data_IF_541459782749
#
_entry.id   IF_541459782749
#
_cell.length_a   1.000
_cell.length_b   1.000
_cell.length_c   1.000
_cell.angle_alpha   90.00
_cell.angle_beta   90.00
_cell.angle_gamma   90.00
#
_symmetry.space_group_name_H-M   'P 1'
#
loop_
_entity.id
_entity.type
_entity.pdbx_description
1 polymer ?
#
# COMPACT_ATOMS: atom_id res chain seq x y z
N UNK A 1 -1.34 -11.86 13.59
CA UNK A 1 -1.42 -10.89 12.04
C UNK A 1 -1.53 -9.99 12.33
N UNK A 2 -1.43 -8.73 12.37
CA UNK A 2 -2.47 -7.20 12.22
C UNK A 2 -3.27 -6.79 10.60
N UNK A 3 -2.40 -7.60 9.66
CA UNK A 3 -3.30 -7.32 8.01
C UNK A 3 -3.60 -9.23 7.95
N UNK A 4 -4.68 -9.49 7.68
CA UNK A 4 -5.02 -10.62 7.43
C UNK A 4 -5.56 -10.66 6.00
N UNK A 5 -6.33 -9.70 5.51
CA UNK A 5 -7.07 -9.81 4.01
C UNK A 5 -6.02 -8.64 3.12
N UNK A 6 -6.36 -9.48 1.65
CA UNK A 6 -6.02 -8.20 0.89
C UNK A 6 -7.02 -7.31 0.26
N UNK A 7 -7.00 -5.92 0.27
CA UNK A 7 -7.88 -5.33 -0.31
C UNK A 7 -8.51 -4.64 -1.42
N UNK A 8 -9.55 -5.13 -1.51
CA UNK A 8 -10.17 -4.90 -2.85
C UNK A 8 -11.16 -3.76 -3.35
N UNK A 9 -10.79 -3.08 -4.72
CA UNK A 9 -11.48 -2.29 -5.23
C UNK A 9 -12.34 -2.59 -6.35
N UNK A 10 -13.41 -1.95 -6.44
CA UNK A 10 -14.61 -2.34 -7.58
C UNK A 10 -14.00 -1.02 -8.55
N UNK A 11 -14.59 -1.05 -10.06
CA UNK A 11 -14.14 -0.21 -10.76
C UNK A 11 -15.16 -0.05 -12.10
N UNK A 12 -16.03 0.90 -12.62
CA UNK A 12 -16.64 1.37 -13.43
C UNK A 12 -16.96 2.45 -14.22
N UNK A 13 -16.52 2.40 -15.29
CA UNK A 13 -17.64 4.20 -16.26
C UNK A 13 -19.06 4.46 -16.00
N UNK A 14 -19.22 5.74 -15.94
CA UNK A 14 -20.36 6.18 -15.69
C UNK A 14 -21.27 5.83 -16.58
N UNK A 15 -22.47 5.22 -16.69
CA UNK A 15 -23.21 4.49 -17.19
C UNK A 15 -23.02 2.92 -18.08
N UNK A 16 -22.24 2.32 -17.40
CA UNK A 16 -21.32 1.06 -17.71
C UNK A 16 -21.26 0.21 -16.56
N UNK A 17 -22.21 0.35 -15.16
CA UNK A 17 -22.08 -0.26 -13.76
C UNK A 17 -22.10 -1.94 -13.87
N UNK A 18 -22.40 -2.54 -15.19
CA UNK A 18 -22.45 -3.80 -15.45
C UNK A 18 -21.05 -4.57 -16.18
N UNK A 19 -20.44 -3.24 -16.24
CA UNK A 19 -19.08 -3.89 -17.27
C UNK A 19 -18.17 -3.78 -15.90
N UNK A 20 -17.95 -2.91 -15.51
CA UNK A 20 -17.20 -2.58 -13.78
C UNK A 20 -17.21 -4.40 -13.57
N UNK A 21 -15.32 -4.20 -12.90
CA UNK A 21 -14.65 -5.10 -12.14
C UNK A 21 -14.11 -5.32 -10.75
N UNK A 22 -14.21 -6.17 -10.07
CA UNK A 22 -13.58 -6.05 -8.81
C UNK A 22 -12.71 -7.06 -9.06
N UNK A 23 -10.90 -6.24 -8.12
CA UNK A 23 -10.22 -6.67 -8.32
C UNK A 23 -9.16 -6.36 -6.90
N UNK A 24 -7.84 -7.08 -7.07
CA UNK A 24 -6.93 -6.95 -5.54
C UNK A 24 -6.20 -5.79 -6.42
N UNK A 25 -6.17 -5.29 -4.82
CA UNK A 25 -5.07 -3.79 -5.26
C UNK A 25 -3.30 -4.44 -5.42
N UNK A 26 -3.06 -4.11 -6.25
CA UNK A 26 -1.34 -4.69 -6.63
C UNK A 26 -0.32 -4.16 -5.55
N UNK A 27 0.94 -4.55 -5.43
CA UNK A 27 1.71 -4.27 -4.42
C UNK A 27 1.89 -2.31 -4.88
N UNK A 28 2.33 -2.30 -5.82
CA UNK A 28 2.68 -1.27 -5.89
C UNK A 28 1.88 0.26 -6.00
N UNK A 29 -0.07 0.47 -6.59
CA UNK A 29 -0.92 0.67 -5.89
C UNK A 29 -1.28 0.52 -4.34
N UNK A 30 -0.69 -0.11 -3.22
CA UNK A 30 -0.78 -0.01 -1.56
C UNK A 30 0.54 0.85 -1.36
N UNK A 31 1.93 0.65 -2.31
CA UNK A 31 2.57 1.60 -2.09
C UNK A 31 2.42 2.98 -2.36
N UNK A 32 1.52 3.35 -3.60
CA UNK A 32 1.21 4.71 -3.44
C UNK A 32 0.36 5.09 -2.81
N UNK A 33 -0.72 3.92 -2.21
CA UNK A 33 -1.62 4.38 -1.14
C UNK A 33 -1.06 4.78 0.53
N UNK A 34 -0.12 4.29 0.43
CA UNK A 34 0.71 4.48 1.46
C UNK A 34 1.27 5.32 1.90
N UNK A 35 1.57 6.04 0.39
CA UNK A 35 2.79 7.41 0.51
C UNK A 35 4.21 6.81 0.44
N UNK A 36 4.85 5.62 0.01
CA UNK A 36 5.72 4.95 -0.12
C UNK A 36 6.27 4.88 -1.40
N UNK A 37 7.53 5.60 -1.81
CA UNK A 37 8.07 5.42 -2.77
C UNK A 37 8.04 4.19 -4.12
N UNK A 38 7.67 4.60 -5.13
CA UNK A 38 7.49 2.83 -6.13
C UNK A 38 8.49 2.22 -6.00
N UNK A 39 8.49 1.02 -5.68
CA UNK A 39 9.17 -0.62 -5.91
C UNK A 39 9.65 -0.57 -4.38
N UNK A 40 8.99 0.36 -3.73
CA UNK A 40 9.84 0.61 -1.78
C UNK A 40 9.88 -0.77 -1.91
N UNK A 41 9.10 -2.17 -1.26
CA UNK A 41 8.78 -3.46 -1.39
C UNK A 41 9.33 -4.59 -2.34
N UNK A 42 9.96 -3.54 -3.20
CA UNK A 42 10.08 -5.00 -4.55
C UNK A 42 11.62 -5.78 -4.45
N UNK A 43 12.36 -5.06 -3.38
CA UNK A 43 13.51 -5.60 -2.84
C UNK A 43 13.70 -5.90 -1.39
N UNK A 44 14.15 -7.37 -0.86
CA UNK A 44 14.48 -7.63 0.32
C UNK A 44 16.17 -7.33 0.73
N UNK A 45 16.49 -7.17 1.86
CA UNK A 45 18.09 -7.13 2.49
C UNK A 45 18.98 -7.94 1.79
N UNK A 46 18.82 -8.52 0.89
CA UNK A 46 20.08 -8.84 -0.08
C UNK A 46 19.63 -8.38 -1.53
N UNK A 47 19.14 -7.36 -1.74
CA UNK A 47 18.49 -6.92 -3.21
C UNK A 47 18.27 -7.84 -3.83
N UNK A 48 17.26 -9.04 -3.67
CA UNK A 48 16.74 -9.83 -4.24
C UNK A 48 14.94 -9.65 -4.07
N UNK A 49 14.43 -9.64 -5.38
CA UNK A 49 13.05 -9.14 -5.39
C UNK A 49 12.86 -10.54 -4.40
N UNK A 50 11.37 -10.06 -3.89
CA UNK A 50 10.64 -10.41 -3.12
C UNK A 50 9.04 -10.93 -4.30
N UNK A 51 8.77 -12.01 -3.22
CA UNK A 51 7.37 -12.95 -3.59
C UNK A 51 6.23 -11.48 -3.15
N UNK A 52 5.26 -11.39 -4.24
CA UNK A 52 4.03 -10.68 -4.24
C UNK A 52 3.15 -10.96 -2.90
N UNK A 53 3.40 -12.07 -2.22
CA UNK A 53 2.99 -12.25 -0.82
C UNK A 53 3.75 -11.95 -0.13
N UNK A 54 5.08 -11.88 -0.20
CA UNK A 54 5.81 -10.94 0.85
C UNK A 54 6.32 -9.49 0.93
N UNK A 55 5.72 -8.95 -0.09
CA UNK A 55 5.14 -7.81 -0.94
C UNK A 55 4.21 -7.25 0.43
N UNK A 56 2.96 -7.72 -0.20
CA UNK A 56 1.88 -7.62 0.57
C UNK A 56 1.46 -7.90 2.23
N UNK A 57 2.34 -8.50 2.94
CA UNK A 57 3.12 -9.48 3.80
C UNK A 57 3.40 -8.03 4.42
N UNK A 58 4.18 -7.58 4.01
CA UNK A 58 5.55 -6.14 4.52
C UNK A 58 4.27 -4.72 4.40
N UNK A 59 3.72 -4.23 3.26
CA UNK A 59 2.77 -3.22 3.17
C UNK A 59 1.59 -3.83 4.09
N UNK A 60 0.95 -4.53 4.44
CA UNK A 60 0.00 -5.23 5.63
C UNK A 60 0.52 -4.56 7.06
N UNK A 61 1.40 -4.91 7.68
CA UNK A 61 2.33 -4.39 8.74
C UNK A 61 3.12 -3.32 8.49
N UNK A 62 3.06 -2.54 7.44
CA UNK A 62 3.74 -0.84 7.45
C UNK A 62 2.44 0.02 7.71
N UNK A 63 2.87 1.46 8.08
CA UNK A 63 2.06 2.87 8.66
C UNK A 63 1.87 3.15 7.14
N UNK A 64 0.86 4.39 6.90
CA UNK A 64 0.90 5.02 5.67
C UNK A 64 1.48 6.37 6.60
N UNK A 65 2.37 6.59 5.06
CA UNK A 65 3.71 8.07 5.40
C UNK A 65 3.16 9.40 5.67
N UNK A 66 2.09 9.47 5.13
CA UNK A 66 1.32 10.67 5.32
C UNK A 66 0.99 11.33 6.81
N UNK A 67 -0.03 10.11 7.66
CA UNK A 67 -0.18 10.07 8.87
C UNK A 67 0.75 9.94 9.73
N UNK A 68 2.00 9.11 9.38
CA UNK A 68 3.33 9.45 10.38
C UNK A 68 3.68 10.81 10.13
N UNK A 69 3.96 11.46 8.96
CA UNK A 69 4.79 12.51 8.91
C UNK A 69 4.18 13.15 9.80
N UNK A 70 2.67 13.57 9.29
CA UNK A 70 1.73 14.53 10.35
C UNK A 70 2.04 14.56 11.68
N UNK A 71 2.35 13.34 12.50
CA UNK A 71 2.29 13.63 14.03
C UNK A 71 3.29 13.69 14.39
N UNK A 72 4.67 13.54 13.65
CA UNK A 72 6.00 13.35 13.47
C UNK A 72 6.17 14.92 13.51
N UNK A 73 6.12 15.80 12.11
CA UNK A 73 6.14 17.34 12.40
C UNK A 73 5.60 17.63 13.51
N UNK A 74 4.34 17.55 13.86
CA UNK A 74 4.04 18.20 15.62
C UNK A 74 4.99 18.06 16.44
N UNK A 75 5.33 16.86 16.62
CA UNK A 75 6.68 16.29 17.48
C UNK A 75 7.50 17.73 17.24
N UNK A 76 8.05 17.14 15.75
CA UNK A 76 9.35 18.12 16.07
C UNK A 76 9.30 19.63 16.31
N UNK A 77 8.10 20.45 15.85
CA UNK A 77 7.84 21.58 16.34
C UNK A 77 7.68 21.85 17.67
N UNK A 78 7.48 21.11 18.72
CA UNK A 78 7.53 21.64 20.24
C UNK A 78 9.13 21.03 20.49
N UNK A 79 10.65 20.13 19.97
CA UNK A 79 10.94 19.86 20.36
C UNK A 79 12.28 21.25 20.96
#
# INVERSE_FOLDING_TARGET
MLAGTVDYFSFWYEGEEKEGFIRQLIPLEYERLMGLPEGWTAYGNKEKAITDHARYKSLGNSIAVPCAEYIMASIAETL
#
